data_IF_365489340276
#
_entry.id   IF_365489340276
#
_cell.length_a   1.000
_cell.length_b   1.000
_cell.length_c   1.000
_cell.angle_alpha   90.00
_cell.angle_beta   90.00
_cell.angle_gamma   90.00
#
_symmetry.space_group_name_H-M   'P 1'
#
loop_
_entity.id
_entity.type
_entity.pdbx_description
1 polymer ?
#
# COMPACT_ATOMS: atom_id res chain seq x y z
N UNK A 1 23.49 -53.99 -9.46
CA UNK A 1 24.21 -53.75 -11.16
C UNK A 1 23.82 -53.30 -12.06
N UNK A 2 23.89 -52.64 -13.18
CA UNK A 2 23.67 -51.90 -14.68
C UNK A 2 22.97 -50.21 -14.08
N UNK A 3 24.05 -49.61 -14.31
CA UNK A 3 24.18 -48.59 -15.07
C UNK A 3 22.87 -47.54 -15.43
N UNK A 4 23.05 -46.16 -14.94
CA UNK A 4 23.40 -44.93 -15.82
C UNK A 4 22.57 -44.64 -16.84
N UNK A 5 22.15 -43.49 -16.82
CA UNK A 5 22.18 -42.47 -17.69
C UNK A 5 22.12 -40.50 -16.98
N UNK A 6 23.64 -40.39 -17.53
CA UNK A 6 23.44 -39.05 -17.00
C UNK A 6 22.87 -37.63 -18.51
N UNK A 7 22.20 -36.90 -18.25
CA UNK A 7 22.02 -36.35 -19.54
C UNK A 7 21.86 -34.98 -18.77
N UNK A 8 23.31 -34.13 -18.99
CA UNK A 8 23.15 -32.36 -18.96
C UNK A 8 22.58 -31.90 -20.02
N UNK A 9 21.51 -31.19 -20.18
CA UNK A 9 21.09 -29.95 -20.93
C UNK A 9 21.40 -28.71 -20.31
N UNK A 10 22.73 -28.08 -20.36
CA UNK A 10 22.51 -26.58 -20.37
C UNK A 10 21.81 -26.28 -21.69
N UNK A 11 20.96 -25.23 -21.19
CA UNK A 11 20.32 -24.52 -22.91
C UNK A 11 20.24 -22.75 -21.76
N UNK A 12 21.53 -22.09 -21.72
CA UNK A 12 21.77 -20.72 -22.30
C UNK A 12 20.62 -20.29 -23.59
N UNK A 13 19.37 -19.51 -23.20
CA UNK A 13 19.22 -18.80 -24.53
C UNK A 13 18.93 -17.27 -23.71
N UNK A 14 20.35 -16.42 -24.97
CA UNK A 14 20.66 -14.88 -24.79
C UNK A 14 19.61 -14.01 -25.31
N UNK A 15 19.15 -12.86 -24.64
CA UNK A 15 18.54 -11.67 -24.93
C UNK A 15 17.55 -11.96 -26.24
N UNK A 16 16.14 -10.86 -25.72
CA UNK A 16 16.06 -10.14 -26.23
C UNK A 16 14.87 -8.97 -25.68
N UNK A 17 15.76 -7.83 -25.18
CA UNK A 17 14.75 -6.61 -24.76
C UNK A 17 14.38 -5.62 -26.05
N UNK A 18 13.29 -5.90 -26.37
CA UNK A 18 12.71 -4.76 -26.94
C UNK A 18 12.15 -3.68 -25.85
N UNK A 19 12.79 -2.30 -26.50
CA UNK A 19 12.13 -1.26 -25.31
C UNK A 19 11.60 -0.69 -27.01
N UNK A 20 10.34 -0.50 -26.66
CA UNK A 20 9.16 0.58 -27.94
C UNK A 20 9.22 1.64 -26.92
N UNK A 21 9.23 3.00 -27.46
CA UNK A 21 9.27 3.74 -27.14
C UNK A 21 8.07 4.38 -26.94
N UNK A 22 7.45 5.85 -25.86
CA UNK A 22 6.76 6.52 -25.64
C UNK A 22 6.21 7.39 -26.79
N UNK A 23 4.81 7.66 -27.28
CA UNK A 23 3.99 8.53 -28.15
C UNK A 23 3.24 9.45 -27.17
N UNK A 24 3.82 10.88 -26.92
CA UNK A 24 2.91 12.09 -26.31
C UNK A 24 2.63 12.68 -27.50
N UNK A 25 1.21 12.36 -27.08
CA UNK A 25 0.32 13.12 -28.75
C UNK A 25 -0.04 14.65 -27.95
N UNK A 26 1.04 15.24 -28.78
CA UNK A 26 1.02 16.66 -28.58
C UNK A 26 -0.23 17.11 -29.60
N UNK A 27 -1.47 17.66 -29.20
CA UNK A 27 -2.33 18.87 -30.39
C UNK A 27 -1.73 19.75 -30.43
N UNK A 28 -1.98 20.67 -31.48
CA UNK A 28 -1.44 21.79 -31.80
C UNK A 28 -2.63 22.43 -32.47
N UNK A 29 -3.41 23.62 -31.66
CA UNK A 29 -3.72 24.75 -32.89
C UNK A 29 -3.35 26.11 -32.99
N UNK A 30 -3.12 26.29 -33.90
CA UNK A 30 -2.52 27.45 -34.62
C UNK A 30 -3.21 28.65 -34.68
N UNK A 31 -2.90 29.72 -34.95
CA UNK A 31 -3.54 30.65 -35.48
C UNK A 31 -4.23 31.94 -35.05
N UNK A 32 -4.50 32.99 -35.09
CA UNK A 32 -4.13 33.78 -35.45
C UNK A 32 -4.18 35.46 -35.01
N UNK A 33 -3.79 36.40 -35.13
CA UNK A 33 -4.27 37.79 -34.63
C UNK A 33 -5.55 38.11 -35.16
N UNK A 34 -6.17 38.99 -34.41
CA UNK A 34 -6.76 40.70 -35.25
C UNK A 34 -7.09 41.46 -34.09
N UNK A 35 -6.84 42.64 -33.91
CA UNK A 35 -6.97 44.06 -33.34
C UNK A 35 -8.18 44.36 -32.48
N UNK A 36 -7.58 45.25 -31.67
CA UNK A 36 -8.37 45.89 -30.58
C UNK A 36 -9.33 47.48 -30.67
N UNK A 37 -10.68 46.93 -30.44
CA UNK A 37 -12.00 48.11 -29.99
C UNK A 37 -11.76 48.26 -28.61
N UNK A 38 -11.31 49.68 -28.44
CA UNK A 38 -12.01 50.17 -27.89
C UNK A 38 -13.24 50.57 -27.39
N UNK A 39 -14.14 50.11 -26.15
CA UNK A 39 -15.15 50.50 -26.22
C UNK A 39 -15.32 50.78 -24.38
N UNK A 40 -15.99 51.52 -23.64
CA UNK A 40 -15.67 52.37 -22.34
C UNK A 40 -16.69 51.72 -21.11
N UNK A 41 -15.58 52.09 -20.12
CA UNK A 41 -16.15 51.92 -18.70
C UNK A 41 -17.93 51.57 -18.28
N UNK A 42 -17.62 50.28 -17.90
CA UNK A 42 -18.78 50.12 -16.82
C UNK A 42 -18.39 49.29 -15.75
N UNK A 43 -17.60 50.05 -14.27
CA UNK A 43 -17.57 49.14 -13.41
C UNK A 43 -18.90 48.70 -12.64
N UNK A 44 -19.26 47.13 -12.66
CA UNK A 44 -20.37 46.62 -12.31
C UNK A 44 -19.70 46.22 -10.88
N UNK A 45 -19.88 47.01 -9.84
CA UNK A 45 -19.39 46.75 -8.77
C UNK A 45 -19.68 45.21 -7.93
N UNK A 46 -18.83 44.29 -8.21
CA UNK A 46 -18.72 42.90 -7.73
C UNK A 46 -18.57 43.17 -6.15
N UNK A 47 -20.04 43.21 -5.16
CA UNK A 47 -20.02 42.93 -3.88
C UNK A 47 -19.11 41.62 -3.32
N UNK A 48 -18.26 41.31 -2.69
CA UNK A 48 -17.53 40.01 -2.37
C UNK A 48 -19.11 39.46 -1.27
N UNK A 49 -19.35 38.32 -2.26
CA UNK A 49 -20.39 37.41 -1.77
C UNK A 49 -19.56 36.88 0.03
N UNK A 50 -20.43 36.83 0.97
CA UNK A 50 -19.64 36.64 2.32
C UNK A 50 -18.85 35.37 2.15
N UNK A 51 -17.68 34.96 2.90
CA UNK A 51 -17.07 33.82 3.40
C UNK A 51 -17.52 33.38 3.37
N UNK A 52 -18.45 31.76 3.73
CA UNK A 52 -18.99 31.23 4.67
C UNK A 52 -17.85 31.12 5.78
N UNK A 53 -18.34 30.85 7.26
CA UNK A 53 -17.44 30.65 8.13
C UNK A 53 -16.95 29.02 7.96
N UNK A 54 -15.80 29.45 8.05
CA UNK A 54 -14.59 28.80 8.83
C UNK A 54 -15.38 27.79 10.07
N UNK A 55 -15.66 26.81 9.49
CA UNK A 55 -16.16 25.48 10.71
C UNK A 55 -14.59 24.94 11.52
N UNK A 56 -14.36 25.45 12.04
CA UNK A 56 -13.10 25.34 13.00
C UNK A 56 -12.94 23.86 13.27
N UNK A 57 -11.98 23.18 12.43
CA UNK A 57 -12.13 21.96 12.13
C UNK A 57 -11.92 21.12 13.99
N UNK A 58 -12.96 20.06 14.32
CA UNK A 58 -13.02 19.16 15.49
C UNK A 58 -11.37 19.15 15.51
N UNK A 59 -11.41 19.16 16.92
CA UNK A 59 -10.08 19.23 17.41
C UNK A 59 -10.10 17.42 17.22
N UNK A 60 -9.37 16.24 16.61
CA UNK A 60 -9.30 15.08 16.83
C UNK A 60 -8.15 14.91 17.82
N UNK A 61 -8.40 14.37 18.81
CA UNK A 61 -7.49 13.98 19.99
C UNK A 61 -6.20 13.76 19.48
N UNK A 62 -5.32 14.01 19.67
CA UNK A 62 -3.70 13.73 18.98
C UNK A 62 -3.47 11.97 19.36
N UNK A 63 -3.98 11.71 20.19
CA UNK A 63 -3.68 9.99 20.81
C UNK A 63 -4.23 9.32 19.43
N UNK A 64 -5.51 9.73 18.77
CA UNK A 64 -6.16 8.92 17.25
C UNK A 64 -5.09 9.79 16.23
N UNK A 65 -4.38 10.78 16.10
CA UNK A 65 -3.44 11.35 15.17
C UNK A 65 -2.58 10.72 14.89
N UNK A 66 -1.48 9.65 15.54
CA UNK A 66 -0.55 9.34 15.96
C UNK A 66 0.00 7.84 15.56
N UNK A 67 -1.55 6.91 15.54
CA UNK A 67 -1.62 5.28 15.64
C UNK A 67 -1.57 5.00 14.06
N UNK A 68 -0.31 4.34 13.73
CA UNK A 68 0.03 2.95 12.80
C UNK A 68 -0.25 1.96 13.44
N UNK A 69 -0.90 0.90 12.88
CA UNK A 69 -0.92 -0.32 13.57
C UNK A 69 -2.19 -1.06 12.61
N UNK A 70 -2.15 -2.26 13.41
CA UNK A 70 -2.95 -3.34 12.84
C UNK A 70 -3.71 -3.18 13.77
N UNK A 71 -5.42 -2.63 13.59
CA UNK A 71 -6.54 -3.07 14.21
C UNK A 71 -7.02 -4.04 14.49
N UNK A 72 -7.82 -4.53 15.58
CA UNK A 72 -8.72 -5.82 15.39
C UNK A 72 -9.85 -5.69 16.01
N UNK A 73 -10.93 -5.69 14.61
CA UNK A 73 -12.20 -6.12 15.28
C UNK A 73 -12.78 -7.29 16.10
N UNK A 74 -13.14 -7.54 17.06
CA UNK A 74 -13.63 -7.91 17.97
C UNK A 74 -15.06 -9.08 17.69
N UNK A 75 -15.25 -8.64 16.61
CA UNK A 75 -16.93 -8.81 16.16
C UNK A 75 -16.60 -9.83 15.43
N UNK A 76 -15.15 -10.04 14.47
CA UNK A 76 -15.85 -10.46 13.03
C UNK A 76 -14.11 -11.54 13.40
N UNK A 77 -13.39 -10.94 13.96
CA UNK A 77 -11.44 -11.16 13.97
C UNK A 77 -10.53 -10.62 12.92
N UNK A 78 -11.60 -9.86 12.50
CA UNK A 78 -10.81 -9.21 10.83
C UNK A 78 -9.70 -7.38 11.68
N UNK A 79 -8.57 -8.37 10.94
CA UNK A 79 -7.48 -7.34 11.32
C UNK A 79 -7.20 -6.51 9.95
N UNK A 80 -7.66 -5.10 10.13
CA UNK A 80 -6.98 -3.66 9.62
C UNK A 80 -5.56 -3.16 9.45
N UNK A 81 -5.46 -2.43 8.77
CA UNK A 81 -4.27 -1.62 8.90
C UNK A 81 -4.52 -0.33 8.90
N UNK A 82 -4.50 0.42 10.13
CA UNK A 82 -4.60 1.62 10.71
C UNK A 82 -3.32 2.36 10.28
N UNK A 83 -4.07 3.69 9.08
CA UNK A 83 -2.20 4.53 8.55
C UNK A 83 -2.67 5.84 9.37
N UNK A 84 -0.93 5.79 9.68
CA UNK A 84 -0.57 7.46 9.87
C UNK A 84 0.55 7.58 9.15
N UNK A 85 0.56 8.57 8.56
CA UNK A 85 1.93 8.54 6.95
C UNK A 85 2.33 9.73 8.05
N UNK A 86 2.87 10.49 9.03
CA UNK A 86 3.65 10.94 10.16
C UNK A 86 5.18 10.23 10.80
N UNK A 87 4.98 8.57 10.87
CA UNK A 87 5.56 7.65 11.78
C UNK A 87 6.57 6.89 10.80
N UNK A 88 7.43 6.24 10.41
CA UNK A 88 8.35 5.28 10.04
C UNK A 88 7.63 4.17 10.44
N UNK A 89 6.87 3.67 9.62
CA UNK A 89 6.39 2.23 10.43
C UNK A 89 6.23 0.94 9.43
N UNK A 90 6.72 0.11 9.61
CA UNK A 90 7.41 -1.26 8.71
C UNK A 90 6.81 -2.28 9.53
N UNK A 91 5.77 -3.36 9.15
CA UNK A 91 5.37 -4.25 10.31
C UNK A 91 5.36 -5.47 9.21
N UNK A 92 5.75 -6.00 9.70
CA UNK A 92 6.26 -7.29 8.94
C UNK A 92 5.74 -8.47 9.64
N UNK A 93 5.00 -9.21 9.26
CA UNK A 93 4.10 -10.57 9.72
C UNK A 93 5.54 -11.74 9.20
N UNK A 94 5.75 -12.88 10.33
CA UNK A 94 6.64 -13.74 10.43
C UNK A 94 6.32 -15.00 10.27
N UNK A 95 7.32 -16.01 9.65
CA UNK A 95 6.15 -17.12 9.50
C UNK A 95 6.65 -17.66 11.17
N UNK A 96 7.14 -17.52 11.64
CA UNK A 96 7.23 -18.21 13.33
C UNK A 96 7.14 -16.59 14.09
N UNK A 97 6.83 -16.99 15.41
CA UNK A 97 6.84 -15.64 16.49
C UNK A 97 7.84 -15.42 16.74
N UNK A 98 9.10 -14.99 15.96
CA UNK A 98 10.35 -14.44 15.84
C UNK A 98 11.15 -13.73 14.98
N UNK A 99 11.46 -12.61 15.25
CA UNK A 99 11.98 -11.52 14.26
C UNK A 99 12.79 -11.64 13.22
N UNK A 100 13.57 -12.98 13.40
CA UNK A 100 14.69 -13.48 12.30
C UNK A 100 14.42 -14.75 11.87
N UNK A 101 12.38 -15.06 11.82
CA UNK A 101 12.03 -15.73 10.67
C UNK A 101 11.91 -15.61 9.17
N UNK A 102 11.36 -16.41 8.88
CA UNK A 102 11.23 -15.65 7.39
C UNK A 102 9.98 -14.55 7.23
N UNK A 103 10.46 -13.92 6.65
CA UNK A 103 9.18 -12.40 6.60
C UNK A 103 8.61 -13.07 5.14
N UNK A 104 6.75 -12.52 5.87
CA UNK A 104 5.67 -13.76 4.76
C UNK A 104 5.21 -11.99 4.14
N UNK A 105 5.30 -11.23 4.40
CA UNK A 105 4.54 -10.19 4.39
C UNK A 105 5.12 -8.60 5.05
N UNK A 106 4.50 -7.21 4.72
CA UNK A 106 4.99 -6.26 4.73
C UNK A 106 3.82 -5.08 4.38
N UNK A 107 3.85 -4.30 5.67
CA UNK A 107 2.91 -3.08 5.40
C UNK A 107 4.12 -2.24 5.52
N UNK A 108 3.99 -0.81 4.48
CA UNK A 108 4.90 0.15 5.02
C UNK A 108 4.31 1.10 3.61
N UNK A 109 4.40 2.31 4.50
CA UNK A 109 4.19 3.79 3.84
C UNK A 109 5.11 4.00 2.74
N UNK A 110 6.67 3.60 2.99
CA UNK A 110 7.70 3.94 1.62
C UNK A 110 7.41 2.80 0.35
N UNK A 111 7.41 3.41 -0.45
CA UNK A 111 7.08 3.40 -1.89
C UNK A 111 8.95 2.09 -1.85
N UNK A 112 9.78 3.00 -1.90
CA UNK A 112 11.33 1.85 -2.37
C UNK A 112 11.15 0.39 -1.04
N UNK A 113 10.32 0.26 -0.46
CA UNK A 113 10.52 -0.37 0.26
C UNK A 113 8.88 -1.85 0.17
N UNK A 114 8.00 -1.13 -0.91
CA UNK A 114 6.90 -1.86 -1.19
C UNK A 114 6.83 -2.24 -2.68
N UNK A 115 7.14 -1.26 -3.41
CA UNK A 115 7.94 -1.60 -5.00
C UNK A 115 8.05 -2.65 -5.39
N UNK A 116 7.95 -3.82 -6.07
CA UNK A 116 8.92 -4.70 -6.72
C UNK A 116 9.03 -5.57 -5.69
N UNK A 117 8.59 -5.47 -4.15
CA UNK A 117 8.80 -6.56 -3.14
C UNK A 117 10.24 -6.14 -2.46
N UNK A 118 11.32 -5.53 -2.46
CA UNK A 118 12.19 -5.61 -2.12
C UNK A 118 12.71 -6.23 -1.08
N UNK A 119 11.49 -6.40 0.30
CA UNK A 119 12.21 -7.23 1.47
C UNK A 119 11.91 -8.85 1.06
N UNK A 120 11.29 -9.08 -0.35
CA UNK A 120 11.38 -10.84 -1.12
C UNK A 120 10.76 -11.63 0.17
N UNK A 121 9.24 -10.87 0.41
CA UNK A 121 8.34 -10.71 1.82
C UNK A 121 7.23 -12.49 0.43
N UNK A 122 7.19 -13.49 0.91
CA UNK A 122 6.36 -14.69 0.21
C UNK A 122 5.09 -14.12 -0.40
N UNK A 123 4.07 -13.33 0.33
CA UNK A 123 3.49 -12.69 0.22
C UNK A 123 3.27 -11.59 -0.03
N UNK A 124 4.14 -10.98 -0.74
CA UNK A 124 4.36 -9.40 -0.89
C UNK A 124 4.64 -8.25 0.16
N UNK A 125 5.08 -7.14 -0.43
CA UNK A 125 5.14 -5.83 -0.01
C UNK A 125 3.85 -4.83 0.15
N UNK A 126 3.13 -4.11 1.19
CA UNK A 126 1.72 -3.65 0.77
C UNK A 126 1.82 -2.11 1.30
N UNK A 127 1.60 -0.98 1.20
CA UNK A 127 1.20 0.03 1.44
C UNK A 127 -0.24 -0.01 2.65
N UNK A 128 -1.13 -0.83 2.01
CA UNK A 128 -2.25 -1.18 2.84
C UNK A 128 -3.01 -2.70 2.90
N UNK A 129 -3.72 -2.62 3.60
CA UNK A 129 -4.43 -4.21 3.21
C UNK A 129 -5.63 -4.12 2.07
N UNK A 130 -5.42 -4.91 1.55
CA UNK A 130 -6.17 -4.55 0.16
C UNK A 130 -7.41 -4.95 0.30
N UNK A 131 -8.24 -3.49 0.22
CA UNK A 131 -9.61 -4.01 0.53
C UNK A 131 -10.71 -4.52 -0.55
N UNK A 132 -11.37 -5.12 -0.25
CA UNK A 132 -12.44 -6.07 -1.72
C UNK A 132 -11.83 -6.50 -2.30
N UNK A 133 -10.04 -6.90 -2.04
CA UNK A 133 -9.66 -7.65 -3.08
C UNK A 133 -9.32 -9.15 -2.97
N UNK A 134 -9.11 -9.54 -4.07
CA UNK A 134 -8.88 -11.21 -3.89
C UNK A 134 -7.72 -12.01 -3.74
N UNK A 135 -6.68 -10.76 -2.89
CA UNK A 135 -5.15 -10.84 -3.27
C UNK A 135 -4.88 -12.09 -1.67
N UNK A 136 -5.49 -11.24 -0.45
CA UNK A 136 -5.64 -12.35 0.42
C UNK A 136 -6.53 -11.31 1.83
N UNK A 137 -7.06 -12.43 3.11
CA UNK A 137 -7.13 -11.50 4.09
C UNK A 137 -6.52 -12.21 5.14
N UNK A 138 -6.87 -11.30 6.53
CA UNK A 138 -5.91 -11.69 7.71
C UNK A 138 -6.86 -11.70 8.56
N UNK A 139 -6.91 -12.72 9.35
CA UNK A 139 -7.71 -12.69 10.80
C UNK A 139 -6.98 -13.06 12.22
N UNK A 140 -7.57 -12.72 12.87
CA UNK A 140 -6.77 -13.24 13.93
C UNK A 140 -7.02 -14.04 14.80
N UNK A 141 -6.14 -14.87 15.45
CA UNK A 141 -6.12 -16.57 16.20
C UNK A 141 -6.02 -16.40 17.31
N UNK A 142 -4.72 -15.55 17.50
CA UNK A 142 -4.19 -15.78 18.97
C UNK A 142 -3.26 -14.67 19.60
N UNK A 143 -2.40 -14.99 20.75
CA UNK A 143 -1.53 -14.04 20.90
C UNK A 143 -1.08 -14.62 21.90
N UNK A 144 0.55 -14.67 22.03
CA UNK A 144 1.46 -15.10 22.74
C UNK A 144 1.41 -14.33 23.21
N UNK A 145 3.26 -13.93 24.32
CA UNK A 145 3.49 -13.39 25.30
C UNK A 145 3.87 -11.61 23.98
N UNK A 146 4.80 -11.83 22.97
CA UNK A 146 5.26 -10.83 21.85
C UNK A 146 5.03 -10.71 20.56
N UNK A 147 4.21 -11.58 20.23
CA UNK A 147 3.61 -11.85 18.99
C UNK A 147 1.98 -11.86 19.17
N UNK A 148 1.08 -11.76 17.86
CA UNK A 148 -0.13 -11.84 17.51
C UNK A 148 0.04 -13.17 16.37
N UNK A 149 -0.73 -13.90 16.68
CA UNK A 149 -1.08 -14.96 15.81
C UNK A 149 -1.85 -14.85 15.07
N UNK A 150 -2.28 -14.55 13.89
CA UNK A 150 -3.24 -14.34 12.48
C UNK A 150 -2.85 -15.51 11.66
N UNK A 151 -4.15 -15.38 10.97
CA UNK A 151 -4.48 -16.61 9.67
C UNK A 151 -4.03 -15.51 8.44
N UNK A 152 -3.46 -16.05 7.93
CA UNK A 152 -3.13 -15.58 6.24
C UNK A 152 -3.73 -15.73 4.66
N UNK A 153 -5.20 -15.59 4.86
CA UNK A 153 -5.70 -16.27 3.72
C UNK A 153 -5.73 -15.99 2.16
N UNK A 154 -5.03 -16.52 1.65
CA UNK A 154 -4.17 -15.92 0.18
C UNK A 154 -4.92 -16.00 -0.97
N UNK A 155 -4.81 -15.34 -2.03
CA UNK A 155 -5.75 -15.51 -3.54
C UNK A 155 -6.40 -17.00 -3.82
N UNK A 156 -5.49 -18.30 -3.35
CA UNK A 156 -5.76 -18.89 -3.78
C UNK A 156 -6.68 -19.86 -2.57
N UNK A 157 -7.43 -19.26 -1.54
CA UNK A 157 -7.69 -19.85 -0.15
C UNK A 157 -7.11 -20.43 0.38
N UNK A 158 -5.65 -20.48 0.22
CA UNK A 158 -4.94 -21.28 1.29
C UNK A 158 -4.34 -20.61 2.54
N UNK A 159 -4.50 -21.12 3.73
CA UNK A 159 -4.44 -20.32 4.67
C UNK A 159 -2.74 -20.90 5.77
N UNK A 160 -2.63 -19.70 5.76
CA UNK A 160 -0.73 -19.64 5.90
C UNK A 160 -0.63 -18.84 7.55
N UNK A 161 0.08 -19.28 8.66
CA UNK A 161 0.21 -18.94 9.43
C UNK A 161 1.10 -17.81 9.33
N UNK A 162 0.99 -16.58 9.77
CA UNK A 162 1.59 -15.10 10.31
C UNK A 162 1.26 -14.47 11.51
N UNK A 163 2.99 -13.99 12.17
CA UNK A 163 3.14 -13.87 13.29
C UNK A 163 3.39 -12.20 13.43
N UNK A 164 3.08 -11.59 14.17
CA UNK A 164 3.30 -9.93 14.02
C UNK A 164 3.55 -9.28 15.21
N UNK A 165 4.84 -8.83 15.30
CA UNK A 165 4.92 -7.92 16.96
C UNK A 165 3.96 -7.52 17.35
N UNK A 166 3.59 -7.67 18.84
CA UNK A 166 2.04 -7.62 19.70
C UNK A 166 2.07 -6.01 19.31
N UNK A 167 3.38 -4.85 19.51
CA UNK A 167 3.26 -3.37 19.69
C UNK A 167 2.93 -2.91 18.44
N UNK A 168 2.55 -3.89 17.21
CA UNK A 168 2.00 -3.06 16.49
C UNK A 168 0.45 -3.50 15.90
N UNK A 169 -0.04 -4.16 17.11
CA UNK A 169 -1.48 -4.74 16.84
C UNK A 169 -2.13 -3.79 18.28
N UNK A 170 -2.91 -2.73 18.10
CA UNK A 170 -4.39 -2.95 18.91
C UNK A 170 -5.51 -3.46 18.46
N UNK A 171 -6.22 -3.60 19.78
CA UNK A 171 -7.11 -4.27 20.25
C UNK A 171 -8.20 -2.91 20.57
N UNK A 172 -9.20 -2.89 19.70
CA UNK A 172 -10.37 -2.61 20.09
C UNK A 172 -11.04 -2.66 20.38
#
# INVERSE_FOLDING_TARGET
>A
MKLRYISIFSIVVLFSCKKEKQNLTESKTKNDSIRIQKVEDTLVDILPKPIPPIVEPEELNDDERNTFGVSLSRKDSTMYLTSNIQHDHRIFGYAKPNIKSEKLILFSVFTDEVENNPSKCRFGSYYEMPHNSNKFSLKYKNKTKDFVHAILTDSLNKKHDVYFEKEWVKFD
#
